data_IF_737791048334
#
_entry.id   IF_737791048334
#
_cell.length_a   1.000
_cell.length_b   1.000
_cell.length_c   1.000
_cell.angle_alpha   90.00
_cell.angle_beta   90.00
_cell.angle_gamma   90.00
#
_symmetry.space_group_name_H-M   'P 1'
#
loop_
_entity.id
_entity.type
_entity.pdbx_description
1 polymer ?
#
# COMPACT_ATOMS: atom_id res chain seq x y z
N UNK A 1 -6.28 -4.05 11.99
CA UNK A 1 -6.11 -3.09 10.75
C UNK A 1 -5.50 -4.06 9.44
N UNK A 2 -5.55 -4.29 8.47
CA UNK A 2 -4.84 -4.70 7.03
C UNK A 2 -4.15 -4.07 6.60
N UNK A 3 -2.91 -4.32 5.85
CA UNK A 3 -1.83 -3.61 5.03
C UNK A 3 -2.02 -4.69 3.78
N UNK A 4 -2.01 -3.93 2.51
CA UNK A 4 -1.75 -4.59 1.24
C UNK A 4 -1.62 -4.05 -0.21
N UNK A 5 -0.77 -4.00 -0.86
CA UNK A 5 -1.33 -3.77 -2.68
C UNK A 5 -1.65 -4.36 -3.54
N UNK A 6 -1.45 -3.75 -5.04
CA UNK A 6 -1.76 -4.26 -5.78
C UNK A 6 -1.17 -3.54 -7.11
N UNK A 7 -1.04 -4.25 -7.97
CA UNK A 7 -1.19 -4.15 -9.81
C UNK A 7 -1.69 -4.30 -10.50
N UNK A 8 -1.39 -4.26 -11.79
CA UNK A 8 -2.62 -5.41 -13.10
C UNK A 8 -1.68 -6.55 -12.72
N UNK A 9 -0.75 -6.78 -12.27
CA UNK A 9 -0.08 -7.98 -12.58
C UNK A 9 -0.69 -8.99 -11.34
N UNK A 10 -1.16 -8.80 -10.06
CA UNK A 10 -1.31 -9.31 -8.99
C UNK A 10 -1.78 -8.37 -7.58
N UNK A 11 -1.44 -9.29 -6.38
CA UNK A 11 -1.58 -8.58 -5.44
C UNK A 11 -0.11 -9.04 -4.54
N UNK A 12 0.08 -8.27 -3.42
CA UNK A 12 1.12 -8.70 -1.98
C UNK A 12 -0.03 -9.41 -1.41
N UNK A 13 0.67 -10.37 -0.73
CA UNK A 13 0.00 -10.99 0.49
C UNK A 13 -0.81 -9.67 1.44
N UNK A 14 -1.51 -10.03 1.91
CA UNK A 14 -2.16 -9.46 2.28
C UNK A 14 -1.68 -9.27 4.47
N UNK A 15 -0.92 -8.10 4.79
CA UNK A 15 -0.19 -8.28 5.70
C UNK A 15 -1.74 -7.97 6.91
N UNK A 16 -1.39 -8.63 8.15
CA UNK A 16 -2.41 -8.34 9.64
C UNK A 16 -1.56 -7.58 10.39
N UNK A 17 -2.16 -6.09 10.82
CA UNK A 17 -1.11 -5.31 11.72
C UNK A 17 -1.87 -4.98 13.03
N UNK A 18 -0.87 -5.13 14.33
CA UNK A 18 -1.35 -4.92 15.09
C UNK A 18 -0.91 -3.34 16.11
N UNK A 19 -1.92 -3.07 16.47
CA UNK A 19 -1.84 -1.80 17.13
C UNK A 19 -1.72 -0.25 15.82
N UNK A 20 -1.82 0.61 16.46
CA UNK A 20 -1.15 2.16 15.95
C UNK A 20 -0.05 2.05 15.84
N UNK A 21 0.44 1.99 13.73
CA UNK A 21 1.27 1.88 13.05
C UNK A 21 1.79 3.14 13.21
N UNK A 22 3.17 3.26 13.24
CA UNK A 22 4.15 4.50 12.81
C UNK A 22 4.98 4.66 11.22
N UNK A 23 5.82 5.21 10.94
CA UNK A 23 6.49 5.30 9.63
C UNK A 23 7.74 3.94 9.74
N UNK A 24 7.88 3.44 10.68
CA UNK A 24 8.73 2.66 10.32
C UNK A 24 8.18 1.34 9.96
N UNK A 25 7.07 1.07 11.38
CA UNK A 25 6.55 -0.03 10.51
C UNK A 25 6.17 0.11 9.15
N UNK A 26 5.94 0.75 8.82
CA UNK A 26 5.43 1.24 7.46
C UNK A 26 6.57 1.37 6.26
N UNK A 27 7.51 1.52 7.00
CA UNK A 27 9.00 1.17 6.08
C UNK A 27 8.95 -0.04 5.76
N UNK A 28 8.65 -1.36 7.26
CA UNK A 28 8.76 -2.61 6.95
C UNK A 28 7.62 -3.29 6.48
N UNK A 29 6.60 -2.64 6.31
CA UNK A 29 5.50 -3.51 5.38
C UNK A 29 6.22 -3.14 3.97
N UNK A 30 6.49 -1.88 3.58
CA UNK A 30 7.14 -1.80 2.29
C UNK A 30 8.33 -2.76 1.56
N UNK A 31 9.00 -2.97 2.86
CA UNK A 31 10.50 -3.70 2.40
C UNK A 31 9.88 -5.37 2.23
N UNK A 32 8.82 -5.95 3.27
CA UNK A 32 8.84 -7.23 3.38
C UNK A 32 7.33 -7.89 2.13
N UNK A 33 6.65 -6.77 1.94
CA UNK A 33 5.51 -7.12 0.57
C UNK A 33 5.34 -6.32 -0.11
N UNK A 34 5.80 -5.42 -0.42
CA UNK A 34 5.82 -4.27 -1.58
C UNK A 34 6.99 -4.62 -2.48
N UNK A 35 8.10 -4.38 -1.77
CA UNK A 35 9.26 -4.23 -2.76
C UNK A 35 9.93 -5.99 -3.46
N UNK A 36 9.73 -6.66 -2.81
CA UNK A 36 10.08 -8.31 -3.57
C UNK A 36 8.87 -8.46 -4.36
N UNK A 37 7.62 -7.77 -4.16
CA UNK A 37 6.47 -7.96 -5.36
C UNK A 37 6.62 -7.09 -6.60
N UNK A 38 7.29 -5.88 -6.30
CA UNK A 38 7.62 -4.85 -7.06
C UNK A 38 8.41 -5.18 -8.61
N UNK A 39 10.03 -5.90 -7.43
CA UNK A 39 10.83 -6.92 -8.49
C UNK A 39 10.28 -8.13 -9.01
N UNK A 40 9.41 -8.90 -8.71
CA UNK A 40 9.43 -9.79 -8.90
C UNK A 40 7.88 -9.80 -9.92
N UNK A 41 7.50 -8.83 -10.04
CA UNK A 41 6.16 -8.53 -11.12
C UNK A 41 6.56 -7.87 -12.31
N UNK A 42 7.24 -6.69 -11.60
CA UNK A 42 7.80 -5.97 -12.52
C UNK A 42 9.15 -5.15 -12.74
N UNK A 43 9.80 -6.13 -12.75
CA UNK A 43 11.23 -6.27 -12.80
C UNK A 43 12.16 -4.78 -12.20
N UNK A 44 11.48 -4.62 -11.15
CA UNK A 44 12.13 -3.54 -10.10
C UNK A 44 11.53 -2.06 -10.81
N UNK A 45 10.78 -1.97 -12.35
CA UNK A 45 10.24 -0.79 -12.68
C UNK A 45 8.74 -0.95 -12.64
N UNK A 46 8.55 0.01 -11.59
CA UNK A 46 6.56 0.68 -11.43
C UNK A 46 6.75 1.69 -10.62
N UNK A 47 6.04 2.83 -10.62
CA UNK A 47 5.55 3.89 -10.13
C UNK A 47 4.90 3.10 -8.60
N UNK A 48 5.11 3.57 -7.83
CA UNK A 48 4.45 3.22 -6.81
C UNK A 48 3.37 4.29 -5.92
N UNK A 49 1.98 3.79 -5.64
CA UNK A 49 1.19 4.97 -5.26
C UNK A 49 0.99 4.74 -3.79
N UNK A 50 0.71 5.43 -2.81
CA UNK A 50 0.64 5.52 -1.79
C UNK A 50 -0.54 6.97 -1.07
N UNK A 51 -1.10 6.89 -0.27
CA UNK A 51 -2.05 8.17 0.13
C UNK A 51 -1.37 9.10 1.26
N UNK A 52 -1.63 10.15 1.34
CA UNK A 52 -1.32 11.43 2.06
C UNK A 52 -0.98 11.08 3.80
N UNK A 53 -1.60 9.93 4.04
CA UNK A 53 -1.26 10.06 5.84
C UNK A 53 -0.30 9.90 6.46
N UNK A 54 0.15 10.82 7.60
CA UNK A 54 0.95 10.86 8.31
C UNK A 54 2.32 10.45 7.85
N UNK A 55 2.01 8.92 8.06
CA UNK A 55 3.08 7.74 8.43
C UNK A 55 3.93 7.73 7.04
N UNK A 56 2.67 7.74 6.00
CA UNK A 56 3.15 7.76 4.21
C UNK A 56 3.82 9.09 4.11
N UNK A 57 3.91 10.41 4.01
CA UNK A 57 4.11 11.54 4.08
C UNK A 57 4.85 12.15 4.70
N UNK A 58 5.63 11.56 5.87
CA UNK A 58 6.55 11.86 6.60
C UNK A 58 7.81 12.21 6.28
N UNK A 59 8.86 12.97 6.62
CA UNK A 59 9.95 13.08 6.19
C UNK A 59 10.96 11.20 6.25
N UNK A 60 10.89 10.58 6.87
CA UNK A 60 10.99 8.97 7.52
C UNK A 60 11.12 8.39 6.54
N UNK A 61 9.93 8.16 6.08
CA UNK A 61 9.28 7.40 4.98
C UNK A 61 9.55 8.04 3.14
N UNK A 62 9.55 9.26 3.50
CA UNK A 62 10.15 9.94 2.04
C UNK A 62 11.55 9.56 1.85
N UNK A 63 12.70 9.86 2.81
CA UNK A 63 13.88 9.53 2.83
C UNK A 63 14.09 8.02 2.27
N UNK A 64 13.22 7.56 2.98
CA UNK A 64 13.29 5.76 2.50
C UNK A 64 12.90 5.21 1.54
N UNK A 65 12.09 6.06 0.95
CA UNK A 65 11.67 5.38 -0.48
C UNK A 65 12.80 6.24 -1.43
N UNK A 66 13.26 7.07 -1.46
CA UNK A 66 14.07 8.05 -2.40
C UNK A 66 15.28 7.00 -2.16
N UNK A 67 15.65 6.50 -0.89
CA UNK A 67 16.80 5.88 -0.61
C UNK A 67 17.22 4.51 -1.36
N UNK A 68 16.10 3.98 -1.84
CA UNK A 68 15.79 2.82 -2.62
C UNK A 68 15.37 2.82 -4.07
N UNK A 69 15.38 4.07 -4.05
CA UNK A 69 14.61 4.60 -5.99
C UNK A 69 13.48 4.34 -6.20
N UNK A 70 13.20 4.22 -5.39
CA UNK A 70 11.07 4.11 -5.71
C UNK A 70 10.40 5.82 -5.81
N UNK A 71 9.79 5.20 -7.41
CA UNK A 71 9.16 6.40 -7.59
C UNK A 71 7.88 6.80 -7.13
N UNK A 72 7.56 7.32 -6.17
CA UNK A 72 6.28 7.65 -5.80
C UNK A 72 5.52 8.68 -6.61
N UNK A 73 4.31 8.33 -6.87
CA UNK A 73 3.37 9.55 -8.02
C UNK A 73 2.92 10.16 -6.80
N UNK A 74 2.81 11.52 -7.15
CA UNK A 74 2.35 12.45 -6.84
C UNK A 74 0.78 12.15 -6.62
N UNK A 75 0.26 12.33 -5.16
CA UNK A 75 -1.10 12.40 -4.97
C UNK A 75 -1.69 13.74 -4.95
N UNK A 76 -2.70 14.24 -5.26
CA UNK A 76 -3.42 14.95 -5.41
C UNK A 76 -4.72 15.06 -4.10
N UNK A 77 -4.01 15.74 -3.18
CA UNK A 77 -4.95 16.25 -1.96
C UNK A 77 -6.41 16.59 -1.63
N UNK A 78 -6.99 16.79 -2.88
CA UNK A 78 -8.78 16.63 -2.86
C UNK A 78 -9.11 15.74 -3.50
N UNK A 79 -8.53 14.59 -4.23
CA UNK A 79 -9.28 13.16 -5.24
C UNK A 79 -8.44 12.09 -4.40
N UNK A 80 -9.60 11.93 -3.05
CA UNK A 80 -9.27 10.41 -2.19
C UNK A 80 -10.30 9.28 -3.01
N UNK A 81 -11.38 9.57 -4.04
CA UNK A 81 -11.51 8.84 -4.71
C UNK A 81 -10.44 8.05 -6.00
N UNK A 82 -9.64 8.65 -5.99
CA UNK A 82 -8.30 7.82 -7.26
C UNK A 82 -7.71 6.92 -6.34
N UNK A 83 -8.07 6.62 -5.42
CA UNK A 83 -7.22 5.11 -4.84
C UNK A 83 -7.63 4.36 -5.20
N UNK A 84 -7.68 3.69 -5.84
CA UNK A 84 -7.88 2.11 -6.45
C UNK A 84 -8.37 0.86 -4.95
N UNK A 85 -7.08 1.54 -4.50
CA UNK A 85 -7.17 0.36 -3.09
C UNK A 85 -8.27 0.19 -2.40
N UNK A 86 -8.78 1.08 -2.54
CA UNK A 86 -10.18 1.52 -1.22
C UNK A 86 -11.24 0.68 -2.27
N UNK A 87 -11.21 0.76 -3.73
CA UNK A 87 -12.37 0.05 -4.62
C UNK A 87 -12.27 -1.20 -4.13
N UNK A 88 -11.29 -2.18 -4.32
CA UNK A 88 -10.46 -3.69 -4.25
C UNK A 88 -10.90 -4.03 -2.33
N UNK A 89 -10.62 -3.28 -1.55
CA UNK A 89 -11.22 -3.01 -0.24
C UNK A 89 -12.50 -3.27 -0.30
N UNK A 90 -13.61 -1.82 -0.63
CA UNK A 90 -14.92 -2.47 -1.04
C UNK A 90 -15.38 -3.65 -1.12
N UNK A 91 -14.61 -4.10 -3.01
CA UNK A 91 -15.05 -5.56 -3.13
C UNK A 91 -14.51 -6.91 -2.23
N UNK A 92 -13.87 -6.33 -1.40
CA UNK A 92 -13.44 -7.45 -0.41
C UNK A 92 -14.18 -7.63 0.83
N UNK A 93 -14.47 -6.43 1.25
CA UNK A 93 -15.44 -6.48 2.11
C UNK A 93 -16.85 -7.24 1.86
N UNK A 94 -17.37 -6.23 0.93
CA UNK A 94 -18.82 -7.12 0.17
C UNK A 94 -18.81 -8.43 0.16
N UNK A 95 -17.53 -9.38 -0.32
CA UNK A 95 -17.52 -10.48 -0.69
C UNK A 95 -17.11 -11.36 1.12
N UNK A 96 -16.37 -10.98 1.83
CA UNK A 96 -16.56 -10.99 3.08
C UNK A 96 -17.62 -11.26 3.93
N UNK A 97 -18.36 -10.39 3.30
CA UNK A 97 -19.51 -9.94 4.08
C UNK A 97 -20.82 -10.91 4.15
N UNK A 98 -20.89 -11.34 2.51
CA UNK A 98 -22.39 -12.18 1.78
C UNK A 98 -21.73 -13.61 2.83
N UNK A 99 -20.34 -14.14 2.66
CA UNK A 99 -20.48 -15.54 3.31
C UNK A 99 -20.54 -15.94 4.79
N UNK A 100 -20.84 -14.03 5.75
CA UNK A 100 -21.02 -14.47 6.91
C UNK A 100 -22.12 -13.74 7.35
N UNK A 101 -23.60 -14.18 7.87
CA UNK A 101 -24.24 -13.90 8.19
C UNK A 101 -23.69 -12.99 9.93
N UNK A 102 -23.95 -11.52 9.64
CA UNK A 102 -23.64 -11.14 10.85
C UNK A 102 -24.55 -11.53 11.88
#
# INVERSE_FOLDING_TARGET
MIWGGFSSKGTTVIAFLSGRQNSLDYQEKLTSYLLPIGEAMHDGSYDFQQDNANIHSSNSTKSFLKDLDVTVLEWPALFPDLNLIEIVWGMLVRDVSYGGKQ
#
